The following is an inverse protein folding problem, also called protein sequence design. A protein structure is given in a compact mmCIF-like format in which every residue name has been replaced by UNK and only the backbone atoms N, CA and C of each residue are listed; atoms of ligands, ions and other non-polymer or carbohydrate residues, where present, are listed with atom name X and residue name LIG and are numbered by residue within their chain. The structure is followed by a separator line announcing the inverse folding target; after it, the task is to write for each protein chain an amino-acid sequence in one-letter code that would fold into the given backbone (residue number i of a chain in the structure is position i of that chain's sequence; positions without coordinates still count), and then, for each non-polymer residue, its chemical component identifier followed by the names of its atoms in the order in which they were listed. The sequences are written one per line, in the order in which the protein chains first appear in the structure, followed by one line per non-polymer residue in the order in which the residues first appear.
data_IF_637420192913
#
_entry.id   IF_637420192913
#
_cell.length_a   1.000
_cell.length_b   1.000
_cell.length_c   1.000
_cell.angle_alpha   90.00
_cell.angle_beta   90.00
_cell.angle_gamma   90.00
#
_symmetry.space_group_name_H-M   'P 1'
#
loop_
_entity.id
_entity.type
_entity.pdbx_description
1 polymer ?
#
# COMPACT_ATOMS: atom_id res chain seq x y z
N UNK A 1 7.11 5.68 7.40
CA UNK A 1 7.10 4.38 7.03
C UNK A 1 7.24 4.53 5.74
N UNK A 2 7.81 3.66 4.56
CA UNK A 2 8.16 3.05 3.05
C UNK A 2 7.44 1.99 2.70
N UNK A 3 7.21 2.07 1.43
CA UNK A 3 6.77 0.97 0.66
C UNK A 3 7.18 -0.29 0.93
N UNK A 4 8.61 -0.31 1.55
CA UNK A 4 9.10 -1.89 1.13
C UNK A 4 8.92 -2.38 2.64
N UNK A 5 8.29 -1.33 3.90
CA UNK A 5 7.63 -1.76 5.31
C UNK A 5 6.10 -2.04 5.00
N UNK A 6 5.38 -1.45 4.35
CA UNK A 6 4.28 -1.95 4.22
C UNK A 6 3.75 -3.20 3.42
N UNK A 7 5.32 -3.79 2.24
CA UNK A 7 5.34 -5.09 1.48
C UNK A 7 5.38 -5.31 2.73
N UNK A 8 6.17 -5.63 3.52
CA UNK A 8 6.78 -6.68 4.47
C UNK A 8 5.72 -6.74 5.63
N UNK A 9 4.94 -5.88 6.28
CA UNK A 9 3.76 -6.48 6.65
C UNK A 9 2.45 -6.80 6.46
N UNK A 10 2.35 -6.61 5.01
CA UNK A 10 1.41 -7.15 4.02
C UNK A 10 1.75 -8.34 3.35
N UNK A 11 2.85 -8.91 3.45
CA UNK A 11 3.04 -9.79 3.62
C UNK A 11 3.51 -10.07 1.33
N UNK A 12 3.93 -8.64 0.90
CA UNK A 12 3.60 -8.88 -0.34
C UNK A 12 4.91 -8.26 -0.73
N UNK A 13 5.44 -7.99 -2.31
CA UNK A 13 6.55 -8.07 -2.66
C UNK A 13 6.38 -6.05 -3.11
N UNK A 14 7.33 -5.49 -3.31
CA UNK A 14 7.12 -4.01 -2.94
C UNK A 14 6.80 -3.14 -4.06
N UNK A 15 6.98 -4.51 -4.90
CA UNK A 15 6.13 -4.02 -6.30
C UNK A 15 4.91 -4.02 -6.11
N UNK A 16 4.14 -5.20 -6.04
CA UNK A 16 2.55 -5.58 -5.60
C UNK A 16 2.11 -3.25 -4.88
N UNK A 17 2.81 -3.46 -3.69
CA UNK A 17 2.53 -2.10 -3.43
C UNK A 17 2.01 -0.97 -4.05
N UNK A 18 3.37 -1.17 -4.57
CA UNK A 18 3.68 -0.05 -5.47
C UNK A 18 2.65 -0.12 -6.92
N UNK A 19 2.06 -1.24 -7.33
CA UNK A 19 1.14 -1.19 -8.35
C UNK A 19 -0.19 -1.06 -7.78
N UNK A 20 -0.75 -1.12 -6.53
CA UNK A 20 -2.05 -0.66 -5.20
C UNK A 20 -2.17 0.38 -6.00
N UNK A 21 -0.86 1.22 -5.54
CA UNK A 21 -0.67 2.90 -4.85
C UNK A 21 -1.03 3.63 -6.31
N UNK A 22 -0.23 2.64 -7.85
CA UNK A 22 -0.42 3.64 -8.54
C UNK A 22 -1.81 3.04 -9.32
N UNK A 23 -2.76 2.56 -8.79
CA UNK A 23 -3.87 1.96 -9.48
C UNK A 23 -3.72 0.86 -10.37
N UNK A 24 -2.46 0.16 -10.11
CA UNK A 24 -2.28 -0.97 -10.84
C UNK A 24 -2.89 -2.03 -11.15
N UNK A 25 -3.01 -3.02 -11.68
CA UNK A 25 -3.63 -4.54 -10.62
C UNK A 25 -3.21 -5.32 -9.88
N UNK A 26 -3.58 -5.29 -9.07
CA UNK A 26 -3.32 -6.30 -7.95
C UNK A 26 -4.55 -7.76 -7.32
N UNK A 27 -4.00 -8.83 -7.20
CA UNK A 27 -5.37 -9.92 -7.02
C UNK A 27 -6.06 -9.04 -6.02
N UNK A 28 -7.54 -9.39 -5.38
CA UNK A 28 -7.84 -8.71 -4.23
C UNK A 28 -7.52 -9.35 -3.21
N UNK A 29 -6.56 -10.47 -3.18
CA UNK A 29 -6.08 -10.79 -1.53
C UNK A 29 -5.01 -10.38 -1.13
N UNK A 30 -4.13 -9.51 -2.67
CA UNK A 30 -3.14 -8.69 -1.67
C UNK A 30 -3.42 -7.30 -1.54
N UNK A 31 -4.46 -6.92 -1.90
CA UNK A 31 -5.15 -5.71 -2.29
C UNK A 31 -5.88 -5.43 -1.06
N UNK A 32 -6.34 -6.63 -0.66
CA UNK A 32 -6.75 -6.69 0.86
C UNK A 32 -5.91 -6.49 2.04
N UNK A 33 -4.53 -7.40 1.68
CA UNK A 33 -3.77 -6.95 2.87
C UNK A 33 -3.06 -5.76 2.57
N UNK A 34 -2.69 -5.55 1.73
CA UNK A 34 -2.14 -4.00 1.77
C UNK A 34 -3.14 -2.61 2.19
N UNK A 35 -3.98 -3.20 1.90
CA UNK A 35 -5.38 -1.77 2.32
C UNK A 35 -5.60 -1.90 4.13
N UNK A 36 -5.50 -3.37 4.78
CA UNK A 36 -5.49 -3.81 5.88
C UNK A 36 -4.05 -3.05 6.74
N UNK A 37 -3.04 -3.04 6.14
CA UNK A 37 -1.60 -2.67 6.52
C UNK A 37 -1.80 -1.11 6.63
N UNK A 38 -2.36 -0.25 5.27
CA UNK A 38 -2.25 0.94 5.27
C UNK A 38 -2.99 1.76 6.56
N UNK A 39 -4.27 1.16 6.55
CA UNK A 39 -5.57 1.03 7.94
C UNK A 39 -4.80 1.08 8.89
N UNK A 40 -3.86 -0.12 9.53
CA UNK A 40 -3.56 0.03 11.02
C UNK A 40 -2.37 0.77 10.91
N UNK A 41 -1.37 1.13 9.89
CA UNK A 41 -0.59 1.95 10.32
C UNK A 41 -0.76 3.56 10.23
N UNK A 42 -1.38 3.52 8.98
CA UNK A 42 -2.30 5.62 8.92
C UNK A 42 -1.20 6.11 7.81
N UNK A 43 -0.21 4.85 6.86
CA UNK A 43 0.56 5.45 5.98
C UNK A 43 -0.44 6.26 4.96
N UNK A 44 -0.02 7.28 4.51
CA UNK A 44 -0.55 7.64 3.62
C UNK A 44 0.47 8.60 2.38
N UNK A 45 0.34 7.25 1.05
CA UNK A 45 1.25 7.99 0.22
C UNK A 45 1.23 8.89 -0.82
N UNK A 46 0.07 9.53 -1.17
CA UNK A 46 -0.60 10.47 -1.37
C UNK A 46 -0.60 11.90 -0.76
N UNK A 47 0.35 11.90 0.18
CA UNK A 47 0.18 12.73 1.27
C UNK A 47 -0.16 14.63 0.79
N UNK A 48 0.56 14.73 0.13
CA UNK A 48 0.87 15.63 -0.81
C UNK A 48 -0.67 16.04 -1.49
N UNK A 49 -0.98 15.07 -2.57
CA UNK A 49 -1.93 15.38 -3.20
C UNK A 49 -3.37 15.41 -2.88
N UNK A 50 -3.35 15.26 -1.65
CA UNK A 50 -4.61 15.11 -0.48
C UNK A 50 -4.92 16.50 0.37
N UNK A 51 -3.43 17.78 0.11
CA UNK A 51 -3.45 18.71 0.82
C UNK A 51 -4.80 19.70 -0.55
N UNK A 52 -5.75 19.90 0.36
CA UNK A 52 -6.71 20.82 -0.06
C UNK A 52 -6.36 22.59 0.25
#
# INVERSE_FOLDING_TARGET
MTIKEIAKLAGVSSAAVSRYLNGGYVSDEKKEQIKKVIDETGYQPSAQARML
#
